data_IF_585456963444
#
_entry.id   IF_585456963444
#
_cell.length_a   1.000
_cell.length_b   1.000
_cell.length_c   1.000
_cell.angle_alpha   90.00
_cell.angle_beta   90.00
_cell.angle_gamma   90.00
#
_symmetry.space_group_name_H-M   'P 1'
#
loop_
_entity.id
_entity.type
_entity.pdbx_description
1 polymer ?
#
# COMPACT_ATOMS: atom_id res chain seq x y z
N UNK A 1 5.10 23.38 10.74
CA UNK A 1 4.80 22.72 9.77
C UNK A 1 3.73 23.02 8.82
N UNK A 2 2.45 23.41 8.76
CA UNK A 2 1.96 23.63 7.96
C UNK A 2 1.99 24.72 7.09
N UNK A 3 2.12 24.78 6.01
CA UNK A 3 2.63 25.48 4.82
C UNK A 3 3.38 25.17 3.74
N UNK A 4 4.77 24.50 4.80
CA UNK A 4 5.74 23.84 3.55
C UNK A 4 5.79 22.74 2.90
N UNK A 5 4.52 21.62 3.05
CA UNK A 5 4.43 20.46 2.53
C UNK A 5 3.44 20.92 1.35
N UNK A 6 2.90 22.14 1.53
CA UNK A 6 1.37 22.17 0.88
C UNK A 6 2.01 22.53 -0.84
N UNK A 7 3.23 22.98 -0.91
CA UNK A 7 3.79 22.95 -2.10
C UNK A 7 4.38 21.56 -3.16
N UNK A 8 4.25 20.55 -2.09
CA UNK A 8 4.62 19.23 -2.58
C UNK A 8 3.67 19.07 -4.08
N UNK A 9 4.17 19.29 -5.36
CA UNK A 9 3.40 18.79 -6.36
C UNK A 9 2.83 17.43 -6.98
N UNK A 10 1.23 17.28 -6.05
CA UNK A 10 0.38 16.52 -6.36
C UNK A 10 0.58 15.41 -8.18
N UNK A 11 0.60 16.63 -8.86
CA UNK A 11 0.40 15.92 -10.10
C UNK A 11 1.37 15.48 -10.55
N UNK A 12 3.20 15.71 -10.04
CA UNK A 12 4.02 14.97 -10.25
C UNK A 12 4.37 13.72 -9.28
N UNK A 13 3.95 13.61 -8.03
CA UNK A 13 4.10 12.52 -7.69
C UNK A 13 2.93 11.36 -8.41
N UNK A 14 1.62 11.79 -8.88
CA UNK A 14 0.83 10.74 -9.54
C UNK A 14 2.04 10.58 -10.96
N UNK A 15 2.40 11.09 -12.00
CA UNK A 15 2.95 10.42 -13.09
C UNK A 15 4.59 9.83 -12.56
N UNK A 16 5.02 9.98 -11.18
CA UNK A 16 6.23 8.77 -10.54
C UNK A 16 5.24 7.70 -10.51
N UNK A 17 4.00 7.81 -9.88
CA UNK A 17 3.71 6.89 -8.76
C UNK A 17 2.93 5.86 -10.60
N UNK A 18 2.34 6.32 -11.04
CA UNK A 18 2.12 5.89 -12.41
C UNK A 18 3.03 5.04 -13.16
N UNK A 19 4.36 5.56 -13.82
CA UNK A 19 5.23 5.16 -14.27
C UNK A 19 6.28 3.82 -13.50
N UNK A 20 6.32 3.76 -12.14
CA UNK A 20 6.83 2.79 -11.30
C UNK A 20 5.92 1.95 -11.23
N UNK A 21 4.54 1.81 -11.08
CA UNK A 21 3.44 0.90 -11.08
C UNK A 21 3.45 0.19 -11.99
N UNK A 22 3.25 1.30 -13.47
CA UNK A 22 3.30 0.55 -14.73
C UNK A 22 4.87 -0.81 -14.97
N UNK A 23 6.15 -0.02 -14.25
CA UNK A 23 7.51 -0.97 -14.48
C UNK A 23 6.74 -2.01 -13.49
N UNK A 24 6.95 -2.31 -12.70
CA UNK A 24 6.15 -3.11 -11.56
C UNK A 24 5.01 -4.27 -12.45
N UNK A 25 4.11 -3.59 -13.13
CA UNK A 25 3.27 -4.31 -14.01
C UNK A 25 3.40 -5.25 -14.83
N UNK A 26 4.66 -4.67 -15.87
CA UNK A 26 5.36 -4.91 -16.77
C UNK A 26 5.82 -6.35 -16.42
N UNK A 27 6.35 -6.23 -15.46
CA UNK A 27 7.23 -7.31 -14.61
C UNK A 27 5.83 -8.92 -14.26
N UNK A 28 4.70 -8.30 -14.24
CA UNK A 28 4.40 -9.61 -14.58
C UNK A 28 4.24 -10.38 -15.53
N UNK A 29 3.74 -11.41 -15.70
CA UNK A 29 3.45 -12.90 -16.45
C UNK A 29 2.41 -12.27 -17.29
N UNK A 30 1.89 -12.82 -18.34
CA UNK A 30 0.59 -12.36 -19.32
C UNK A 30 -0.63 -13.32 -18.35
N UNK A 31 -0.25 -13.96 -18.19
CA UNK A 31 -1.06 -15.15 -17.34
C UNK A 31 -0.77 -15.56 -16.20
N UNK A 32 -1.63 -16.09 -14.78
CA UNK A 32 -1.33 -16.69 -13.60
C UNK A 32 -2.39 -16.50 -12.81
N UNK A 33 -2.12 -17.36 -11.57
CA UNK A 33 -2.63 -17.54 -10.48
C UNK A 33 -1.91 -16.71 -9.18
N UNK A 34 -2.58 -15.88 -8.58
CA UNK A 34 -1.95 -15.37 -7.40
C UNK A 34 -3.29 -15.01 -5.92
N UNK A 35 -2.38 -14.93 -5.11
CA UNK A 35 -3.38 -14.40 -3.50
C UNK A 35 -2.74 -12.95 -4.22
N UNK A 36 -4.06 -12.42 -3.77
CA UNK A 36 -4.35 -10.99 -3.77
C UNK A 36 -3.90 -10.52 -3.26
N UNK A 37 -3.72 -10.43 -1.62
CA UNK A 37 -3.05 -9.17 -0.51
C UNK A 37 -1.37 -9.73 -0.83
N UNK A 38 -0.33 -10.66 -1.41
CA UNK A 38 0.71 -11.42 -2.39
C UNK A 38 0.71 -10.39 -3.19
N UNK A 39 -0.03 -10.14 -4.32
CA UNK A 39 0.21 -9.49 -5.32
C UNK A 39 0.09 -7.52 -4.96
N UNK A 40 -1.09 -7.43 -4.51
CA UNK A 40 -1.11 -5.95 -3.76
C UNK A 40 -0.21 -5.79 -3.07
N UNK A 41 0.60 -5.94 -2.53
CA UNK A 41 1.30 -5.87 -1.61
C UNK A 41 3.37 -5.71 -2.58
N UNK A 42 2.81 -6.77 -3.34
CA UNK A 42 4.50 -7.23 -3.96
C UNK A 42 4.29 -5.70 -5.31
N UNK A 43 3.34 -4.98 -6.10
CA UNK A 43 3.06 -3.79 -6.52
C UNK A 43 2.97 -2.66 -5.73
N UNK A 44 2.55 -2.69 -4.52
CA UNK A 44 2.65 -1.27 -3.54
C UNK A 44 4.10 -1.21 -2.93
N UNK A 45 4.75 -2.29 -2.26
CA UNK A 45 6.11 -1.98 -1.66
C UNK A 45 7.14 -1.33 -2.50
N UNK A 46 7.16 -1.46 -3.52
CA UNK A 46 8.44 -1.08 -4.70
C UNK A 46 7.95 0.28 -4.73
N UNK A 47 6.80 -0.13 -5.82
CA UNK A 47 5.89 1.78 -5.71
C UNK A 47 6.23 3.02 -4.97
N UNK A 48 5.39 2.36 -3.41
CA UNK A 48 5.61 3.44 -2.37
C UNK A 48 7.59 3.62 -2.38
N UNK A 49 8.05 2.90 -1.98
CA UNK A 49 9.27 2.96 -1.75
C UNK A 49 9.94 3.60 -2.49
N UNK A 50 10.20 3.58 -3.56
CA UNK A 50 10.73 4.57 -5.07
C UNK A 50 10.15 5.53 -5.27
N UNK A 51 8.96 6.48 -4.95
CA UNK A 51 8.19 7.07 -5.32
C UNK A 51 8.37 8.02 -4.14
N UNK A 52 8.51 7.61 -2.77
CA UNK A 52 8.36 8.13 -1.37
C UNK A 52 10.01 8.85 -1.00
N UNK A 53 10.59 7.91 -1.34
CA UNK A 53 12.09 8.02 -0.33
C UNK A 53 13.00 8.34 -1.74
N UNK A 54 13.54 7.50 -2.83
CA UNK A 54 14.56 7.62 -3.88
C UNK A 54 14.11 6.56 -4.65
N UNK A 55 14.14 6.65 -5.94
CA UNK A 55 13.72 5.99 -6.78
C UNK A 55 15.15 4.71 -7.01
N UNK A 56 14.70 3.76 -7.17
CA UNK A 56 15.42 2.60 -6.90
C UNK A 56 15.82 2.07 -5.34
N UNK A 57 15.40 2.69 -4.29
CA UNK A 57 15.11 2.41 -3.26
C UNK A 57 15.23 0.76 -2.87
N UNK A 58 14.20 0.70 -3.64
CA UNK A 58 13.30 -0.68 -3.04
C UNK A 58 14.58 -2.24 -3.24
N UNK A 59 14.52 -2.41 -2.69
CA UNK A 59 15.44 -3.77 -2.85
C UNK A 59 14.90 -5.08 -4.19
N UNK A 60 16.45 -4.94 -5.12
CA UNK A 60 16.00 -5.85 -6.48
C UNK A 60 16.68 -7.14 -6.03
N UNK A 61 17.10 -7.65 -5.08
CA UNK A 61 17.29 -9.06 -5.03
C UNK A 61 16.00 -9.58 -4.56
N UNK A 62 15.68 -11.00 -5.09
CA UNK A 62 14.60 -11.82 -4.53
C UNK A 62 14.39 -11.80 -3.18
N UNK A 63 15.71 -12.35 -2.40
CA UNK A 63 16.08 -12.44 -0.80
C UNK A 63 15.78 -11.32 -0.51
N UNK A 64 16.11 -10.70 -0.46
CA UNK A 64 16.12 -9.63 0.62
C UNK A 64 14.73 -8.57 0.31
N UNK A 65 14.05 -8.58 -0.87
CA UNK A 65 12.54 -7.92 -1.23
C UNK A 65 11.94 -9.14 -0.75
N UNK A 66 12.23 -10.47 -0.66
CA UNK A 66 11.04 -11.75 0.75
C UNK A 66 11.41 -10.99 2.01
N UNK A 67 12.53 -10.79 2.49
CA UNK A 67 13.35 -10.20 3.81
C UNK A 67 12.70 -8.72 4.13
N UNK A 68 12.14 -7.54 3.23
CA UNK A 68 11.71 -6.77 3.58
C UNK A 68 10.10 -6.94 3.61
N UNK A 69 9.74 -7.99 2.90
CA UNK A 69 7.97 -7.90 2.69
C UNK A 69 7.73 -8.68 4.65
N UNK A 70 8.51 -9.69 4.69
CA UNK A 70 8.50 -10.37 6.17
C UNK A 70 8.67 -9.26 7.62
N UNK A 71 9.48 -8.34 7.20
CA UNK A 71 10.02 -7.13 8.15
C UNK A 71 8.82 -6.11 8.52
N UNK A 72 8.32 -5.97 7.20
CA UNK A 72 7.43 -5.03 7.00
C UNK A 72 5.97 -5.31 7.67
N UNK A 73 5.73 -6.53 6.97
CA UNK A 73 4.44 -7.15 7.61
C UNK A 73 4.32 -7.45 9.05
N UNK A 74 5.31 -8.37 9.05
CA UNK A 74 5.64 -8.15 10.82
C UNK A 74 5.77 -6.97 11.78
N UNK A 75 6.38 -6.05 11.32
CA UNK A 75 5.67 -4.69 11.95
C UNK A 75 4.43 -4.24 11.49
N UNK A 76 3.53 -3.80 10.44
CA UNK A 76 2.46 -3.57 10.73
C UNK A 76 1.73 -4.12 11.35
N UNK A 77 1.73 -5.50 11.66
CA UNK A 77 0.72 -6.45 12.23
C UNK A 77 0.27 -6.46 13.60
N UNK A 78 2.05 -5.89 14.18
CA UNK A 78 2.03 -5.88 15.42
C UNK A 78 2.71 -4.41 15.86
N UNK A 79 2.24 -3.74 15.44
CA UNK A 79 2.24 -2.18 15.52
C UNK A 79 0.93 -1.45 16.39
N UNK A 80 0.22 -2.28 16.90
CA UNK A 80 -0.95 -1.57 17.69
C UNK A 80 -0.57 -1.99 18.77
N UNK A 81 -0.49 -3.31 18.88
CA UNK A 81 0.35 -3.97 20.65
C UNK A 81 1.51 -3.24 20.30
N UNK A 82 2.68 -3.38 19.61
CA UNK A 82 4.13 -2.92 20.06
C UNK A 82 3.98 -1.52 20.03
N UNK A 83 3.10 -0.70 20.38
CA UNK A 83 3.26 1.34 20.28
C UNK A 83 2.90 1.43 22.11
N UNK A 84 2.54 0.00 22.44
CA UNK A 84 1.96 0.38 24.09
C UNK A 84 2.59 -0.67 24.66
N UNK A 85 2.65 -1.81 24.50
CA UNK A 85 3.62 -2.94 25.50
C UNK A 85 5.25 -2.78 25.21
N UNK A 86 6.27 -3.11 26.52
CA UNK A 86 7.39 -3.33 25.95
C UNK A 86 7.78 -3.70 25.08
N UNK A 87 8.91 -3.71 24.23
CA UNK A 87 9.61 -4.57 23.46
C UNK A 87 9.72 -5.71 23.55
N UNK A 88 10.35 -6.12 24.60
CA UNK A 88 10.55 -7.28 25.24
C UNK A 88 9.66 -8.51 25.06
N UNK A 89 8.42 -8.08 24.80
CA UNK A 89 7.29 -9.05 25.32
C UNK A 89 7.04 -9.57 23.47
N UNK A 90 6.90 -8.83 22.51
CA UNK A 90 6.67 -8.13 21.13
C UNK A 90 8.44 -8.84 20.39
N UNK A 91 8.95 -9.84 20.34
CA UNK A 91 10.78 -9.99 20.18
C UNK A 91 10.38 -10.07 18.41
N UNK A 92 9.23 -10.35 17.95
CA UNK A 92 9.13 -10.51 16.21
C UNK A 92 8.86 -8.88 15.58
N UNK A 93 8.11 -8.36 16.12
CA UNK A 93 7.87 -6.99 15.84
C UNK A 93 9.04 -6.30 16.46
N UNK A 94 9.63 -5.95 17.62
CA UNK A 94 10.99 -5.39 18.23
C UNK A 94 12.14 -5.93 16.76
N UNK A 95 12.21 -6.69 16.48
CA UNK A 95 13.07 -7.52 15.12
C UNK A 95 13.08 -6.29 13.88
N UNK A 96 11.72 -6.72 13.74
CA UNK A 96 10.92 -5.91 12.30
C UNK A 96 11.36 -4.86 12.35
N UNK A 97 10.82 -4.06 13.36
CA UNK A 97 11.25 -2.86 13.79
C UNK A 97 12.81 -2.16 13.54
N UNK A 98 13.39 -3.04 14.15
CA UNK A 98 15.29 -2.13 14.28
C UNK A 98 15.57 -2.84 12.82
N UNK A 99 14.95 -4.20 12.31
CA UNK A 99 15.84 -4.24 10.98
C UNK A 99 15.19 -3.10 10.02
N UNK A 100 13.78 -2.86 10.22
CA UNK A 100 13.34 -1.13 9.09
C UNK A 100 14.11 0.01 9.77
N UNK A 101 14.34 0.63 11.02
CA UNK A 101 15.21 1.59 11.43
C UNK A 101 16.47 1.38 10.52
N UNK A 102 17.46 0.12 10.47
CA UNK A 102 18.37 0.22 10.41
C UNK A 102 18.60 0.21 8.92
N UNK A 103 17.55 -0.45 7.70
CA UNK A 103 17.28 -0.16 6.32
C UNK A 103 17.52 1.44 6.25
N UNK A 104 16.66 2.14 6.80
CA UNK A 104 16.52 3.87 7.04
C UNK A 104 17.67 4.51 7.54
N UNK A 105 18.24 3.80 8.84
CA UNK A 105 19.60 4.80 8.97
C UNK A 105 20.10 4.57 7.76
N UNK A 106 20.81 3.65 7.20
CA UNK A 106 21.82 3.11 5.81
C UNK A 106 21.89 4.08 4.77
N UNK A 107 20.26 3.82 4.35
CA UNK A 107 20.43 4.45 3.18
C UNK A 107 19.56 6.53 3.24
N UNK A 108 19.30 7.32 4.55
CA UNK A 108 19.36 8.08 4.55
C UNK A 108 19.98 8.93 3.66
N UNK A 109 21.34 8.71 4.36
CA UNK A 109 22.57 9.70 3.72
C UNK A 109 22.29 9.96 1.91
N UNK A 110 21.81 8.52 1.69
CA UNK A 110 21.86 8.68 0.20
C UNK A 110 20.50 8.99 -0.39
N UNK A 111 19.65 9.28 0.50
CA UNK A 111 17.84 9.82 0.46
C UNK A 111 18.12 11.55 0.54
N UNK A 112 18.98 12.06 0.84
CA UNK A 112 19.29 12.98 1.27
C UNK A 112 20.08 13.87 0.19
N UNK A 113 21.47 13.07 -0.35
CA UNK A 113 21.80 13.63 -1.38
C UNK A 113 21.65 13.14 -2.71
N UNK A 114 20.21 12.30 -3.06
CA UNK A 114 19.54 12.05 -4.11
C UNK A 114 18.68 13.54 -4.97
N UNK A 115 19.72 13.90 -6.16
CA UNK A 115 19.76 14.52 -7.23
C UNK A 115 18.55 14.50 -7.76
N UNK A 116 17.14 14.72 -8.02
CA UNK A 116 16.43 14.14 -8.66
C UNK A 116 17.00 14.42 -10.31
N UNK A 117 16.38 13.77 -10.99
CA UNK A 117 16.41 14.14 -12.53
C UNK A 117 15.42 15.31 -13.24
N UNK A 118 15.79 16.28 -14.23
CA UNK A 118 15.55 17.18 -14.65
C UNK A 118 13.83 16.80 -14.35
N UNK A 119 12.93 16.14 -14.52
CA UNK A 119 11.75 15.47 -14.63
C UNK A 119 11.32 14.68 -13.66
N UNK A 120 12.08 14.68 -12.36
CA UNK A 120 11.79 14.02 -11.02
C UNK A 120 11.74 15.08 -10.05
N UNK A 121 11.03 15.67 -9.16
CA UNK A 121 11.23 16.25 -8.16
C UNK A 121 11.71 15.59 -6.86
N UNK A 122 11.83 16.42 -6.17
CA UNK A 122 12.26 16.32 -4.82
C UNK A 122 11.60 15.14 -3.93
N UNK A 123 11.94 14.01 -3.14
CA UNK A 123 10.90 12.81 -2.63
C UNK A 123 10.46 13.49 -1.62
N UNK A 124 9.32 12.52 -1.21
CA UNK A 124 8.31 13.47 0.31
C UNK A 124 9.34 13.47 1.31
N UNK A 125 10.15 12.17 1.38
CA UNK A 125 10.94 12.13 2.25
C UNK A 125 11.82 12.65 2.48
N UNK A 126 12.72 13.74 0.69
CA UNK A 126 13.53 14.50 1.04
C UNK A 126 12.77 15.89 1.58
N UNK A 127 11.80 16.08 1.19
CA UNK A 127 11.12 17.59 1.42
C UNK A 127 10.88 17.21 2.88
N UNK A 128 10.35 15.91 3.78
CA UNK A 128 10.50 16.39 4.99
C UNK A 128 11.62 16.01 5.87
N UNK A 129 12.93 15.61 5.46
CA UNK A 129 14.55 15.53 5.94
C UNK A 129 14.57 17.36 5.43
N UNK A 130 14.19 17.81 4.70
CA UNK A 130 14.47 19.31 4.94
C UNK A 130 14.31 20.08 5.81
N UNK A 131 12.77 19.85 6.16
CA UNK A 131 12.11 20.37 7.05
C UNK A 131 12.37 20.04 8.33
N UNK A 132 13.19 18.99 8.94
CA UNK A 132 13.52 18.61 10.04
C UNK A 132 14.95 18.65 10.41
N UNK A 133 15.94 18.72 9.42
CA UNK A 133 17.16 18.45 9.78
C UNK A 133 17.51 20.22 10.47
N UNK A 134 16.67 21.24 10.42
CA UNK A 134 16.82 22.47 11.57
C UNK A 134 16.39 22.07 12.93
N UNK A 135 16.04 21.04 13.02
CA UNK A 135 15.49 20.33 14.52
C UNK A 135 16.39 19.64 15.14
N UNK A 136 16.27 18.40 14.74
CA UNK A 136 17.25 16.88 14.89
C UNK A 136 17.75 16.20 13.94
N UNK A 137 18.50 15.79 13.70
CA UNK A 137 19.42 14.67 12.54
C UNK A 137 19.24 13.32 12.96
N UNK A 138 19.39 13.35 14.28
CA UNK A 138 19.36 11.69 14.43
C UNK A 138 18.03 11.03 14.48
N UNK A 139 16.57 11.76 14.94
CA UNK A 139 15.32 10.77 14.38
C UNK A 139 15.23 10.72 13.05
N UNK A 140 15.89 11.04 11.69
CA UNK A 140 15.63 10.67 10.44
C UNK A 140 15.14 9.37 10.45
N UNK A 141 15.45 8.15 10.82
CA UNK A 141 14.85 6.92 10.45
C UNK A 141 13.84 6.37 10.76
N UNK A 142 13.57 7.14 11.83
CA UNK A 142 11.87 6.76 12.73
C UNK A 142 11.11 7.60 11.72
N UNK A 143 11.57 9.21 11.52
CA UNK A 143 10.41 9.38 10.39
C UNK A 143 10.32 8.73 8.55
N UNK A 144 10.88 7.99 8.25
CA UNK A 144 11.21 7.31 7.40
C UNK A 144 10.36 5.94 8.04
N UNK A 145 10.64 5.17 8.69
CA UNK A 145 9.58 4.38 9.15
C UNK A 145 8.23 4.85 9.43
N UNK A 146 7.84 5.63 9.80
CA UNK A 146 6.46 6.69 10.18
C UNK A 146 6.34 6.69 8.57
N UNK A 147 6.24 7.52 7.79
CA UNK A 147 6.21 7.51 6.56
C UNK A 147 5.60 5.91 5.75
N UNK A 148 6.98 5.78 5.97
CA UNK A 148 6.62 3.82 5.61
C UNK A 148 4.90 3.02 5.98
N UNK A 149 5.20 2.93 6.80
CA UNK A 149 4.28 2.71 7.94
C UNK A 149 2.58 3.60 7.17
N UNK A 150 3.10 4.73 7.27
CA UNK A 150 1.59 5.26 6.98
C UNK A 150 1.13 5.45 5.92
N UNK A 151 1.92 5.29 4.83
CA UNK A 151 1.34 5.18 3.09
C UNK A 151 0.99 3.80 2.85
N UNK A 152 1.80 2.65 3.39
CA UNK A 152 2.04 1.33 2.84
C UNK A 152 1.13 0.65 4.24
N UNK A 153 0.43 0.96 5.30
CA UNK A 153 -0.75 0.19 6.22
C UNK A 153 -1.86 0.86 5.94
N UNK A 154 -1.82 2.14 4.92
CA UNK A 154 -3.58 2.69 4.61
C UNK A 154 -3.19 2.03 3.15
N UNK A 155 -2.73 1.96 2.11
CA UNK A 155 -2.60 1.91 0.78
C UNK A 155 -3.14 0.37 0.29
N UNK A 156 -2.62 -0.57 0.82
CA UNK A 156 -2.28 -1.76 0.80
C UNK A 156 -4.00 -2.45 1.38
N UNK A 157 -4.34 -2.15 2.08
CA UNK A 157 -6.07 -2.68 2.37
C UNK A 157 -6.86 -1.85 1.50
N UNK A 158 -7.06 -0.53 1.35
CA UNK A 158 -7.57 0.39 0.32
C UNK A 158 -7.57 -0.81 -0.90
N UNK A 159 -6.13 -0.72 -1.89
CA UNK A 159 -6.26 -1.24 -2.80
C UNK A 159 -6.87 -3.28 -2.86
N UNK A 160 -6.61 -3.78 -1.19
CA UNK A 160 -7.18 -5.02 -1.60
C UNK A 160 -8.59 -5.18 -1.77
N UNK A 161 -9.25 -4.55 -0.82
CA UNK A 161 -10.42 -4.06 -0.81
C UNK A 161 -11.22 -3.33 -1.57
N UNK A 162 -10.53 -2.20 -2.72
CA UNK A 162 -11.07 -2.09 -3.75
C UNK A 162 -11.18 -2.88 -4.93
N UNK A 163 -9.96 -3.79 -4.93
CA UNK A 163 -10.02 -4.82 -6.22
C UNK A 163 -11.11 -6.04 -5.99
N UNK A 164 -10.97 -6.34 -4.69
CA UNK A 164 -12.20 -7.48 -4.00
C UNK A 164 -13.10 -7.32 -4.64
N UNK A 165 -13.87 -6.24 -4.29
CA UNK A 165 -14.81 -5.65 -4.43
C UNK A 165 -15.08 -5.28 -5.94
N UNK A 166 -14.44 -5.00 -6.76
CA UNK A 166 -14.52 -4.60 -8.08
C UNK A 166 -14.82 -6.03 -8.68
N UNK A 167 -13.47 -6.80 -8.35
CA UNK A 167 -13.74 -8.45 -8.94
C UNK A 167 -15.15 -9.18 -8.38
N UNK A 168 -15.57 -8.84 -7.46
CA UNK A 168 -16.91 -10.03 -6.98
C UNK A 168 -18.00 -9.42 -7.64
N UNK A 169 -18.22 -8.49 -8.23
CA UNK A 169 -19.73 -7.85 -8.50
C UNK A 169 -18.89 -7.45 -10.45
N UNK A 170 -19.67 -8.21 -11.54
CA UNK A 170 -19.44 -9.01 -12.54
C UNK A 170 -20.35 -6.86 -13.27
N UNK A 171 -21.46 -6.45 -12.54
CA UNK A 171 -21.59 -5.20 -13.00
C UNK A 171 -21.00 -4.10 -12.95
N UNK A 172 -20.30 -3.80 -11.66
CA UNK A 172 -19.36 -3.16 -11.38
C UNK A 172 -18.36 -2.85 -11.63
N UNK A 173 -17.88 -4.43 -11.89
CA UNK A 173 -16.26 -4.24 -13.10
C UNK A 173 -16.74 -3.91 -14.28
N UNK A 174 -17.67 -4.47 -14.80
CA UNK A 174 -18.30 -3.83 -16.30
C UNK A 174 -18.36 -2.80 -16.32
N UNK A 175 -18.71 -1.90 -15.78
CA UNK A 175 -19.47 -0.31 -15.95
C UNK A 175 -17.59 0.35 -15.33
N UNK A 176 -17.06 -0.19 -14.90
CA UNK A 176 -15.65 0.86 -14.36
C UNK A 176 -14.77 0.38 -15.94
N UNK A 177 -14.69 -0.97 -16.37
CA UNK A 177 -14.45 -1.00 -17.26
C UNK A 177 -14.52 -0.17 -18.98
N UNK A 178 -16.19 -0.05 -18.68
CA UNK A 178 -16.62 1.06 -19.88
C UNK A 178 -16.53 2.20 -19.85
N UNK A 179 -16.03 2.79 -18.27
CA UNK A 179 -16.45 4.13 -17.95
C UNK A 179 -14.33 4.86 -18.29
N UNK A 180 -13.55 3.33 -18.39
CA UNK A 180 -12.55 3.97 -18.65
C UNK A 180 -12.03 3.85 -19.96
N UNK A 181 -12.71 2.83 -20.52
CA UNK A 181 -12.79 2.76 -22.29
C UNK A 181 -13.06 4.12 -22.87
N UNK A 182 -14.18 4.29 -22.26
CA UNK A 182 -14.98 5.90 -22.83
C UNK A 182 -13.60 7.23 -22.16
N UNK A 183 -12.98 6.97 -21.34
CA UNK A 183 -12.21 8.24 -21.26
C UNK A 183 -10.58 8.41 -21.92
N UNK A 184 -10.59 7.06 -22.14
CA UNK A 184 -9.07 6.58 -22.69
C UNK A 184 -8.95 5.91 -23.82
N UNK A 185 -10.24 5.64 -24.45
CA UNK A 185 -10.68 5.28 -25.80
C UNK A 185 -10.21 3.53 -26.12
N UNK A 186 -10.14 2.80 -27.05
CA UNK A 186 -9.84 1.36 -26.65
C UNK A 186 -8.12 1.06 -26.59
N UNK A 187 -7.31 2.20 -26.57
CA UNK A 187 -6.01 2.12 -26.21
C UNK A 187 -5.74 1.53 -24.91
N UNK A 188 -6.76 2.48 -23.94
CA UNK A 188 -6.19 2.69 -22.64
C UNK A 188 -6.75 1.23 -22.34
N UNK A 189 -7.62 0.81 -22.62
CA UNK A 189 -8.15 -0.58 -22.08
C UNK A 189 -7.02 -1.67 -22.70
N UNK A 190 -6.74 -1.52 -24.02
CA UNK A 190 -5.28 -2.85 -23.94
C UNK A 190 -4.44 -2.32 -23.40
N UNK A 191 -3.88 -1.22 -22.55
CA UNK A 191 -3.00 -1.33 -21.71
C UNK A 191 -3.64 -1.47 -20.13
N UNK A 192 -4.68 -1.49 -19.79
CA UNK A 192 -5.05 -1.60 -18.34
C UNK A 192 -6.05 -3.36 -18.66
N UNK A 193 -6.22 -4.15 -19.65
CA UNK A 193 -7.14 -5.27 -19.81
C UNK A 193 -5.13 -6.02 -20.05
N UNK A 194 -4.44 -6.16 -20.82
CA UNK A 194 -2.90 -6.61 -19.66
C UNK A 194 -2.65 -6.75 -18.35
N UNK A 195 -3.23 -5.27 -17.71
CA UNK A 195 -2.85 -5.33 -16.28
C UNK A 195 -3.95 -6.30 -15.57
N UNK A 196 -5.02 -6.57 -16.02
CA UNK A 196 -6.20 -6.92 -14.99
C UNK A 196 -6.83 -8.17 -15.23
N UNK A 197 -6.77 -8.65 -16.66
CA UNK A 197 -7.65 -9.66 -17.53
C UNK A 197 -7.52 -10.42 -18.67
N UNK A 198 -6.56 -11.13 -18.55
CA UNK A 198 -6.76 -11.78 -20.04
C UNK A 198 -7.80 -13.02 -19.69
N UNK A 199 -8.78 -12.70 -20.38
CA UNK A 199 -10.13 -13.57 -20.58
C UNK A 199 -10.38 -14.62 -19.65
N UNK A 200 -12.02 -14.42 -19.32
CA UNK A 200 -12.50 -15.47 -18.74
C UNK A 200 -12.50 -16.70 -19.67
N UNK A 201 -12.58 -17.55 -19.47
CA UNK A 201 -13.04 -18.61 -19.42
C UNK A 201 -12.28 -20.07 -18.67
N UNK A 202 -12.43 -20.46 -17.52
CA UNK A 202 -12.11 -22.06 -17.19
C UNK A 202 -12.24 -21.50 -15.04
N UNK A 203 -13.62 -22.28 -14.88
CA UNK A 203 -14.11 -22.65 -14.53
C UNK A 203 -13.78 -22.48 -12.23
N UNK A 204 -14.74 -21.69 -12.28
CA UNK A 204 -15.39 -22.08 -10.99
C UNK A 204 -14.64 -23.09 -9.87
N UNK A 205 -14.29 -22.36 -8.52
CA UNK A 205 -14.31 -23.07 -7.61
C UNK A 205 -13.99 -22.06 -6.48
N UNK A 206 -14.74 -21.54 -6.08
CA UNK A 206 -14.37 -20.75 -4.94
C UNK A 206 -15.73 -19.99 -4.15
N UNK A 207 -16.57 -19.93 -4.19
CA UNK A 207 -18.01 -19.38 -3.72
C UNK A 207 -18.59 -19.93 -2.22
N UNK A 208 -17.17 -20.58 -1.25
CA UNK A 208 -17.55 -20.98 -0.15
C UNK A 208 -17.07 -20.27 0.84
N UNK A 209 -16.19 -19.35 0.46
CA UNK A 209 -15.68 -18.22 1.52
C UNK A 209 -15.79 -16.66 1.78
N UNK A 210 -16.27 -16.20 0.96
CA UNK A 210 -17.33 -14.94 0.88
C UNK A 210 -18.89 -14.98 1.69
N UNK A 211 -19.22 -16.04 1.57
CA UNK A 211 -20.60 -16.50 2.32
C UNK A 211 -19.83 -16.72 3.90
N UNK A 212 -19.27 -17.16 4.41
CA UNK A 212 -18.94 -17.18 5.60
C UNK A 212 -18.22 -16.03 6.36
N UNK A 213 -17.25 -15.33 6.17
CA UNK A 213 -17.24 -13.69 6.24
C UNK A 213 -17.94 -13.02 6.60
N UNK A 214 -19.11 -12.92 5.40
CA UNK A 214 -20.49 -11.77 5.85
C UNK A 214 -21.22 -12.55 6.66
N UNK A 215 -21.49 -13.90 7.64
CA UNK A 215 -22.27 -14.27 7.88
C UNK A 215 -21.74 -14.02 9.56
N UNK A 216 -20.39 -13.74 10.03
CA UNK A 216 -20.10 -13.47 11.42
C UNK A 216 -19.69 -12.08 11.35
N UNK A 217 -20.30 -10.80 10.52
CA UNK A 217 -20.16 -9.71 11.06
C UNK A 217 -21.84 -9.13 11.84
N UNK A 218 -21.07 -8.78 13.39
CA UNK A 218 -22.90 -8.61 14.03
C UNK A 218 -23.05 -6.72 13.91
N UNK A 219 -23.35 -6.84 12.49
CA UNK A 219 -24.05 -5.41 12.15
C UNK A 219 -25.28 -5.41 11.28
N UNK A 220 -25.81 -5.39 12.00
CA UNK A 220 -27.85 -5.08 11.82
C UNK A 220 -28.68 -6.25 12.49
N UNK A 221 -29.19 -6.17 13.77
CA UNK A 221 -30.75 -5.76 14.00
C UNK A 221 -30.12 -5.20 15.76
N UNK A 222 -30.41 -3.90 15.61
CA UNK A 222 -31.28 -3.51 16.81
C UNK A 222 -32.43 -2.71 16.15
N UNK A 223 -33.77 -3.72 16.35
CA UNK A 223 -34.65 -3.25 15.76
C UNK A 223 -35.53 -2.44 17.29
N UNK A 224 -36.06 -1.71 17.61
CA UNK A 224 -36.72 -1.07 18.15
C UNK A 224 -37.98 -1.74 18.76
N UNK A 225 -37.94 -2.11 20.29
CA UNK A 225 -38.79 -2.33 21.23
C UNK A 225 -39.16 -1.31 22.22
N UNK A 226 -40.25 -0.77 21.87
CA UNK A 226 -40.83 -0.15 22.35
C UNK A 226 -41.47 -0.89 23.73
N UNK A 227 -41.10 -0.01 25.41
CA UNK A 227 -41.43 -0.54 26.17
C UNK A 227 -42.85 -0.11 26.87
N UNK A 228 -43.90 -1.20 27.19
CA UNK A 228 -45.14 -0.60 27.98
C UNK A 228 -44.48 -1.06 29.61
N UNK A 229 -45.19 0.02 30.26
CA UNK A 229 -45.25 -0.34 31.87
C UNK A 229 -46.38 -1.99 31.98
N UNK A 230 -45.95 -2.30 33.06
CA UNK A 230 -46.68 -1.96 34.41
C UNK A 230 -46.52 -3.46 35.12
N UNK A 231 -46.53 -3.23 36.53
CA UNK A 231 -47.04 -4.35 37.62
C UNK A 231 -46.12 -4.97 37.86
N UNK A 232 -45.63 -5.61 39.03
CA UNK A 232 -46.05 -5.56 40.65
C UNK A 232 -45.20 -5.41 41.47
#
# INVERSE_FOLDING_TARGET
>A
MKGKMGTFNLCQLTGQLTEELHGQLENLGTYGTRDLNILVRHLLYPVSVNTLFKKDLFPTNKRKIMEFHQHFQAYDEGFEHGSQIPECFLRNWSKSKRWLLAFFEKNIPDIKSYIPEKDNPMTLMQALLDIIETETSEQSPNYGLLLLWASLSNAVPIAFWTIGFVLSQPSIHKAIMESISSVFGTAGIKLMITLLLTKEKTVVREKQWIRTAFVHLPFANKKHTRSPFFQS
#
